data_IF_191045722139
#
_entry.id   IF_191045722139
#
_cell.length_a   1.000
_cell.length_b   1.000
_cell.length_c   1.000
_cell.angle_alpha   90.00
_cell.angle_beta   90.00
_cell.angle_gamma   90.00
#
_symmetry.space_group_name_H-M   'P 1'
#
loop_
_entity.id
_entity.type
_entity.pdbx_description
1 polymer ?
#
# COMPACT_ATOMS: atom_id res chain seq x y z
N UNK A 1 -0.43 18.11 -37.84
CA UNK A 1 0.05 17.27 -36.51
C UNK A 1 -1.00 16.92 -35.36
N UNK A 2 -1.36 15.67 -35.67
CA UNK A 2 -2.77 14.98 -34.35
C UNK A 2 -1.76 15.27 -33.43
N UNK A 3 -2.85 16.01 -32.48
CA UNK A 3 -2.13 15.84 -30.84
C UNK A 3 -3.09 14.31 -30.53
N UNK A 4 -2.55 13.50 -30.74
CA UNK A 4 -2.66 12.25 -29.53
C UNK A 4 -3.07 12.76 -28.22
N UNK A 5 -4.25 12.46 -27.30
CA UNK A 5 -4.90 12.91 -26.59
C UNK A 5 -4.31 11.33 -25.64
N UNK A 6 -3.35 10.82 -25.28
CA UNK A 6 -3.03 10.26 -24.17
C UNK A 6 -3.48 9.93 -22.87
N UNK A 7 -5.17 9.40 -23.60
CA UNK A 7 -6.29 9.34 -22.52
C UNK A 7 -5.19 8.31 -21.23
N UNK A 8 -5.42 9.02 -19.88
CA UNK A 8 -4.85 7.96 -18.91
C UNK A 8 -5.79 6.83 -18.51
N UNK A 9 -5.86 5.74 -19.59
CA UNK A 9 -6.02 4.28 -19.58
C UNK A 9 -5.52 3.63 -18.70
N UNK A 10 -5.94 2.90 -17.59
CA UNK A 10 -5.52 2.14 -16.53
C UNK A 10 -4.71 1.04 -17.63
N UNK A 11 -3.61 1.44 -17.68
CA UNK A 11 -2.90 -0.22 -18.20
C UNK A 11 -2.40 -1.49 -17.57
N UNK A 12 -3.61 -2.87 -18.19
CA UNK A 12 -3.38 -3.71 -17.95
C UNK A 12 -1.73 -4.67 -17.76
N UNK A 13 -0.85 -3.44 -17.99
CA UNK A 13 0.84 -4.05 -17.48
C UNK A 13 0.71 -3.58 -15.87
N UNK A 14 0.13 -2.30 -15.80
CA UNK A 14 0.08 -1.83 -14.09
C UNK A 14 -0.73 -2.83 -13.07
N UNK A 15 -1.87 -3.24 -13.72
CA UNK A 15 -2.56 -4.55 -12.78
C UNK A 15 -1.57 -5.41 -11.73
N UNK A 16 -0.76 -5.82 -12.31
CA UNK A 16 -0.26 -6.57 -10.82
C UNK A 16 0.47 -5.66 -9.92
N UNK A 17 1.07 -4.13 -9.86
CA UNK A 17 1.70 -3.50 -9.02
C UNK A 17 0.73 -2.72 -8.52
N UNK A 18 -0.84 -2.80 -9.27
CA UNK A 18 -1.88 -2.13 -8.38
C UNK A 18 -2.62 -3.11 -7.41
N UNK A 19 -2.36 -4.62 -7.53
CA UNK A 19 -3.27 -5.29 -6.68
C UNK A 19 -1.57 -5.20 -5.63
N UNK A 20 -1.06 -5.37 -5.80
CA UNK A 20 0.20 -5.46 -4.98
C UNK A 20 0.32 -4.15 -3.91
N UNK A 21 0.36 -2.81 -4.29
CA UNK A 21 -0.37 -1.78 -3.92
C UNK A 21 -1.23 -1.98 -2.68
N UNK A 22 -2.66 -2.49 -3.68
CA UNK A 22 -3.50 -2.21 -2.48
C UNK A 22 -3.30 -3.32 -1.59
N UNK A 23 -3.01 -4.54 -2.01
CA UNK A 23 -2.90 -5.83 -1.19
C UNK A 23 -2.95 -4.81 0.44
N UNK A 24 -1.37 -4.42 0.13
CA UNK A 24 -0.42 -3.91 1.16
C UNK A 24 -1.39 -3.13 2.26
N UNK A 25 -1.87 -2.00 0.97
CA UNK A 25 -2.60 -0.71 2.12
C UNK A 25 -3.68 -1.43 3.12
N UNK A 26 -4.51 -2.68 2.33
CA UNK A 26 -5.60 -3.26 3.11
C UNK A 26 -4.90 -3.55 4.19
N UNK A 27 -3.69 -4.78 4.35
CA UNK A 27 -3.36 -5.53 5.52
C UNK A 27 -2.73 -4.43 6.19
N UNK A 28 -2.15 -3.12 6.20
CA UNK A 28 -1.41 -2.37 6.66
C UNK A 28 -2.41 -1.79 7.34
N UNK A 29 -3.42 -1.33 6.94
CA UNK A 29 -4.87 -0.47 7.82
C UNK A 29 -5.50 -1.78 8.83
N UNK A 30 -5.95 -3.36 8.32
CA UNK A 30 -6.20 -3.77 9.42
C UNK A 30 -5.30 -4.50 10.57
N UNK A 31 -4.02 -4.35 10.09
CA UNK A 31 -2.92 -4.96 11.39
C UNK A 31 -2.82 -3.34 12.39
N UNK A 32 -2.96 -2.23 11.55
CA UNK A 32 -3.02 -1.20 12.43
C UNK A 32 -3.97 -0.52 13.75
N UNK A 33 -5.47 -1.47 13.14
CA UNK A 33 -6.82 -0.68 13.62
C UNK A 33 -6.81 -2.27 14.72
N UNK A 34 -6.12 -3.56 14.28
CA UNK A 34 -6.14 -4.98 14.82
C UNK A 34 -5.35 -4.38 16.24
N UNK A 35 -3.99 -3.89 16.28
CA UNK A 35 -2.95 -3.09 17.01
C UNK A 35 -3.29 -2.74 18.18
N UNK A 36 -4.16 -1.32 17.65
CA UNK A 36 -4.36 -0.14 18.85
C UNK A 36 -5.73 -1.36 19.50
N UNK A 37 -6.87 -1.90 18.81
CA UNK A 37 -7.41 -2.71 19.68
C UNK A 37 -6.98 -3.88 20.43
N UNK A 38 -6.15 -4.84 20.41
CA UNK A 38 -5.31 -5.28 21.17
C UNK A 38 -4.66 -4.74 22.53
N UNK A 39 -3.95 -3.25 22.34
CA UNK A 39 -3.85 -2.95 22.84
C UNK A 39 -4.93 -1.80 23.85
N UNK A 40 -5.88 -1.70 23.30
CA UNK A 40 -6.82 -0.54 24.17
C UNK A 40 -7.74 -1.42 24.80
N UNK A 41 -8.14 -3.05 24.44
CA UNK A 41 -9.16 -3.75 24.95
C UNK A 41 -8.31 -4.98 25.96
N UNK A 42 -7.83 -5.17 25.12
CA UNK A 42 -6.81 -6.52 26.42
C UNK A 42 -5.87 -6.43 26.84
N UNK A 43 -5.28 -5.40 26.79
CA UNK A 43 -4.12 -4.68 27.91
C UNK A 43 -2.33 -5.37 27.19
N UNK A 44 -2.70 -6.14 26.18
CA UNK A 44 -1.63 -6.84 25.54
C UNK A 44 -0.37 -6.08 25.09
N UNK A 45 0.55 -5.28 25.66
CA UNK A 45 0.95 -3.82 24.74
C UNK A 45 2.04 -4.47 23.90
N UNK A 46 3.18 -5.51 23.90
CA UNK A 46 3.67 -6.03 22.89
C UNK A 46 3.12 -6.98 21.96
N UNK A 47 2.18 -7.04 21.99
CA UNK A 47 1.57 -7.90 20.56
C UNK A 47 1.00 -6.84 19.90
N UNK A 48 0.19 -6.09 20.33
CA UNK A 48 -0.55 -4.92 19.76
C UNK A 48 0.64 -3.91 18.88
N UNK A 49 1.93 -3.14 20.02
CA UNK A 49 2.61 -3.33 19.10
C UNK A 49 3.45 -3.96 17.58
N UNK A 50 3.60 -4.76 18.38
CA UNK A 50 3.94 -5.95 16.90
C UNK A 50 3.09 -5.91 15.85
N UNK A 51 1.67 -5.84 15.53
CA UNK A 51 0.41 -5.57 15.46
C UNK A 51 0.85 -4.20 14.40
N UNK A 52 1.10 -2.85 15.29
CA UNK A 52 1.58 -1.58 14.87
C UNK A 52 2.47 -1.52 14.00
N UNK A 53 3.99 -2.53 14.34
CA UNK A 53 4.81 -2.80 13.52
C UNK A 53 4.62 -3.13 12.00
N UNK A 54 3.82 -4.33 11.97
CA UNK A 54 3.47 -5.25 10.85
C UNK A 54 2.90 -4.07 10.15
N UNK A 55 1.80 -2.73 10.28
CA UNK A 55 1.22 -2.26 9.44
C UNK A 55 1.93 -1.07 8.92
N UNK A 56 3.11 -1.14 9.86
CA UNK A 56 4.39 -0.05 9.18
C UNK A 56 4.72 -0.32 7.87
N UNK A 57 5.59 -1.65 8.18
CA UNK A 57 6.09 -2.43 7.45
C UNK A 57 5.32 -2.62 6.03
N UNK A 58 4.01 -3.08 5.85
CA UNK A 58 2.73 -3.28 4.95
C UNK A 58 2.65 -1.71 4.18
N UNK A 59 2.87 -0.74 4.97
CA UNK A 59 2.58 0.43 4.45
C UNK A 59 3.65 0.97 3.44
N UNK A 60 5.04 0.62 4.32
CA UNK A 60 6.34 0.78 3.29
C UNK A 60 6.24 0.19 2.12
N UNK A 61 6.06 -0.88 1.90
CA UNK A 61 5.97 -1.81 0.68
C UNK A 61 4.73 -1.43 -0.51
N UNK A 62 3.79 -1.03 0.73
CA UNK A 62 2.92 0.33 -0.23
C UNK A 62 3.41 1.14 -1.05
N UNK A 63 4.06 1.93 -0.90
CA UNK A 63 4.63 2.76 -0.77
C UNK A 63 6.07 2.51 -2.05
N UNK A 64 6.39 1.86 -1.91
CA UNK A 64 7.50 0.99 -3.22
C UNK A 64 6.56 0.56 -4.19
N UNK A 65 5.48 0.04 -4.05
CA UNK A 65 4.60 -0.17 -5.42
C UNK A 65 3.75 1.18 -6.01
N UNK A 66 3.39 2.06 -4.84
CA UNK A 66 2.77 3.35 -5.45
C UNK A 66 3.73 4.28 -6.25
N UNK A 67 5.26 4.41 -5.82
CA UNK A 67 6.40 4.59 -6.91
C UNK A 67 7.12 4.09 -7.97
N UNK A 68 6.53 2.92 -8.21
CA UNK A 68 7.09 1.84 -9.34
C UNK A 68 5.97 2.09 -10.13
N UNK A 69 4.67 1.96 -9.79
CA UNK A 69 2.80 2.29 -10.34
C UNK A 69 3.32 4.20 -10.87
N UNK A 70 3.59 5.01 -10.24
CA UNK A 70 3.18 6.71 -11.06
C UNK A 70 4.36 7.31 -10.72
N UNK A 71 5.59 7.01 -10.58
CA UNK A 71 6.90 7.51 -11.03
C UNK A 71 8.21 7.11 -11.56
N UNK A 72 7.77 5.76 -11.96
CA UNK A 72 8.14 5.09 -12.20
C UNK A 72 8.33 4.80 -14.14
N UNK A 73 6.85 5.14 -14.17
CA UNK A 73 6.64 5.89 -16.04
C UNK A 73 7.51 7.04 -16.54
N UNK A 74 8.71 7.68 -15.52
CA UNK A 74 8.88 9.03 -16.45
C UNK A 74 10.50 8.83 -17.01
N UNK A 75 10.85 7.44 -16.70
CA UNK A 75 12.47 7.17 -17.50
C UNK A 75 12.59 6.64 -19.00
N UNK A 76 11.71 6.70 -19.47
CA UNK A 76 12.05 5.60 -20.81
C UNK A 76 11.91 6.92 -22.18
#
# INVERSE_FOLDING_TARGET
>A
MKTTDKKAGFSLQALPLFLFFGFHVVIGVAAAIAGVFVIANQGILYAGLGLIGAAIFALTNAVEGFIELFMGQGTG
#
